data_IF_204145522703
#
_entry.id   IF_204145522703
#
_cell.length_a   1.000
_cell.length_b   1.000
_cell.length_c   1.000
_cell.angle_alpha   90.00
_cell.angle_beta   90.00
_cell.angle_gamma   90.00
#
_symmetry.space_group_name_H-M   'P 1'
#
loop_
_entity.id
_entity.type
_entity.pdbx_description
1 polymer ?
#
# COMPACT_ATOMS: atom_id res chain seq x y z
N UNK A 1 4.71 23.12 -1.49
CA UNK A 1 5.96 22.98 -2.16
C UNK A 1 5.26 22.59 -3.29
N UNK A 2 5.79 23.31 -4.76
CA UNK A 2 5.59 23.02 -5.97
C UNK A 2 5.99 21.44 -6.50
N UNK A 3 5.27 20.64 -7.25
CA UNK A 3 5.43 19.40 -7.88
C UNK A 3 7.50 19.58 -8.39
N UNK A 4 8.01 18.91 -7.54
CA UNK A 4 9.55 18.28 -7.89
C UNK A 4 9.49 17.31 -8.92
N UNK A 5 8.61 16.63 -9.97
CA UNK A 5 8.46 15.76 -10.96
C UNK A 5 8.89 16.23 -11.78
N UNK A 6 10.60 15.78 -12.59
CA UNK A 6 11.20 16.58 -13.67
C UNK A 6 10.69 16.53 -14.80
N UNK A 7 9.50 15.59 -15.25
CA UNK A 7 8.91 16.11 -16.30
C UNK A 7 7.57 16.82 -16.00
N UNK A 8 7.50 17.89 -17.17
CA UNK A 8 6.19 18.76 -16.80
C UNK A 8 4.57 18.01 -17.19
N UNK A 9 3.20 17.94 -16.66
CA UNK A 9 2.31 17.72 -17.57
C UNK A 9 2.35 18.02 -19.10
N UNK A 10 2.10 16.46 -19.20
CA UNK A 10 1.96 16.58 -21.30
C UNK A 10 0.51 17.52 -21.72
N UNK A 11 0.54 18.56 -21.60
CA UNK A 11 -1.01 19.28 -21.85
C UNK A 11 -1.68 18.29 -23.23
N UNK A 12 -1.44 17.62 -24.31
CA UNK A 12 -2.64 17.28 -24.92
C UNK A 12 -3.02 16.10 -23.69
N UNK A 13 -2.27 15.18 -23.22
CA UNK A 13 -2.44 14.01 -22.01
C UNK A 13 -3.54 14.60 -20.96
N UNK A 14 -3.13 15.71 -20.87
CA UNK A 14 -4.27 16.34 -19.67
C UNK A 14 -5.38 16.86 -20.70
N UNK A 15 -5.47 17.54 -21.15
CA UNK A 15 -6.58 17.88 -22.22
C UNK A 15 -7.24 16.63 -22.39
N UNK A 16 -6.83 15.59 -22.51
CA UNK A 16 -8.00 14.15 -23.40
C UNK A 16 -8.39 13.71 -21.77
N UNK A 17 -7.57 13.88 -21.01
CA UNK A 17 -8.50 13.01 -19.61
C UNK A 17 -9.11 14.00 -18.81
N UNK A 18 -9.51 15.34 -19.44
CA UNK A 18 -10.01 16.64 -18.55
C UNK A 18 -11.61 15.97 -18.57
N UNK A 19 -12.33 15.79 -19.88
CA UNK A 19 -13.51 15.53 -19.34
C UNK A 19 -14.03 13.79 -18.37
N UNK A 20 -12.97 13.13 -18.50
CA UNK A 20 -13.15 12.31 -17.52
C UNK A 20 -12.60 12.47 -16.18
N UNK A 21 -12.17 13.53 -15.99
CA UNK A 21 -11.51 14.37 -14.58
C UNK A 21 -12.72 15.04 -13.96
N UNK A 22 -13.39 15.66 -15.24
CA UNK A 22 -14.78 16.82 -14.58
C UNK A 22 -15.97 15.85 -14.50
N UNK A 23 -16.34 14.87 -14.88
CA UNK A 23 -17.20 13.83 -15.11
C UNK A 23 -17.05 13.04 -13.32
N UNK A 24 -16.06 12.39 -13.05
CA UNK A 24 -15.61 12.03 -11.81
C UNK A 24 -15.12 12.58 -10.34
N UNK A 25 -15.50 14.35 -11.26
CA UNK A 25 -15.01 15.12 -9.94
C UNK A 25 -13.21 15.45 -9.28
N UNK A 26 -12.40 14.55 -10.76
CA UNK A 26 -10.88 14.07 -10.27
C UNK A 26 -9.98 15.58 -10.75
N UNK A 27 -10.74 16.66 -10.11
CA UNK A 27 -9.68 18.03 -10.15
C UNK A 27 -8.61 18.09 -10.78
N UNK A 28 -7.31 17.25 -9.57
CA UNK A 28 -6.67 17.16 -10.07
C UNK A 28 -5.62 16.50 -10.79
N UNK A 29 -6.36 15.18 -10.95
CA UNK A 29 -5.97 14.48 -12.15
C UNK A 29 -5.15 14.58 -12.87
N UNK A 30 -5.86 15.81 -13.92
CA UNK A 30 -5.17 16.28 -15.22
C UNK A 30 -3.69 17.16 -15.10
N UNK A 31 -3.19 17.16 -13.51
CA UNK A 31 -1.68 17.74 -13.51
C UNK A 31 -1.15 16.62 -13.56
N UNK A 32 -1.37 15.44 -12.67
CA UNK A 32 -0.50 14.44 -12.28
C UNK A 32 -0.57 12.99 -13.22
N UNK A 33 -2.10 13.04 -14.48
CA UNK A 33 -1.93 12.22 -15.36
C UNK A 33 -0.86 11.40 -15.74
N UNK A 34 0.43 12.16 -16.26
CA UNK A 34 1.66 11.72 -16.68
C UNK A 34 1.98 11.23 -15.87
N UNK A 35 2.20 11.39 -14.56
CA UNK A 35 3.16 10.67 -13.44
C UNK A 35 2.31 9.02 -13.47
N UNK A 36 0.80 9.11 -13.38
CA UNK A 36 0.00 7.80 -13.11
C UNK A 36 0.74 6.86 -14.45
N UNK A 37 0.33 7.42 -15.42
CA UNK A 37 0.95 6.57 -16.69
C UNK A 37 2.10 6.50 -17.13
N UNK A 38 3.28 7.05 -16.54
CA UNK A 38 4.73 6.77 -16.47
C UNK A 38 4.54 5.60 -15.27
N UNK A 39 3.76 5.81 -14.28
CA UNK A 39 4.84 5.45 -13.12
C UNK A 39 4.45 3.50 -13.10
N UNK A 40 2.53 3.50 -14.15
CA UNK A 40 2.16 2.41 -14.51
C UNK A 40 3.22 1.57 -15.67
N UNK A 41 3.31 2.26 -16.64
CA UNK A 41 4.45 1.66 -17.44
C UNK A 41 5.61 1.83 -17.27
N UNK A 42 6.77 2.44 -16.25
CA UNK A 42 7.84 1.88 -15.33
C UNK A 42 7.80 0.48 -15.13
N UNK A 43 6.82 0.23 -14.13
CA UNK A 43 6.41 -0.64 -13.55
C UNK A 43 5.96 -1.86 -14.06
N UNK A 44 5.39 -1.76 -15.29
CA UNK A 44 5.21 -2.76 -16.42
C UNK A 44 6.88 -3.80 -17.12
N UNK A 45 7.22 -2.03 -17.28
CA UNK A 45 8.25 -2.18 -17.94
C UNK A 45 9.50 -2.76 -16.78
N UNK A 46 9.55 -2.72 -15.73
CA UNK A 46 10.61 -3.29 -14.78
C UNK A 46 9.83 -5.19 -14.46
N UNK A 47 8.35 -5.34 -14.71
CA UNK A 47 7.71 -6.60 -14.45
C UNK A 47 8.72 -7.22 -15.33
N UNK A 48 8.48 -6.77 -16.85
CA UNK A 48 8.54 -7.62 -17.88
C UNK A 48 9.92 -7.73 -18.59
N UNK A 49 10.71 -6.44 -18.10
CA UNK A 49 11.96 -6.43 -18.71
C UNK A 49 12.86 -6.83 -17.63
N UNK A 50 13.26 -5.81 -16.74
CA UNK A 50 14.17 -5.65 -15.71
C UNK A 50 14.53 -6.82 -15.00
N UNK A 51 13.25 -7.11 -14.21
CA UNK A 51 12.76 -7.85 -13.39
C UNK A 51 13.75 -9.34 -13.72
N UNK A 52 12.91 -10.28 -15.18
CA UNK A 52 13.86 -10.96 -15.53
C UNK A 52 15.44 -10.98 -15.68
N UNK A 53 15.63 -10.10 -16.69
CA UNK A 53 17.04 -9.81 -16.77
C UNK A 53 17.78 -9.90 -16.40
N UNK A 54 17.35 -9.16 -14.91
CA UNK A 54 18.45 -8.64 -13.64
C UNK A 54 18.88 -10.02 -12.72
N UNK A 55 17.08 -10.83 -12.51
CA UNK A 55 16.99 -11.86 -11.98
C UNK A 55 17.48 -13.30 -12.73
N UNK A 56 17.71 -13.19 -13.95
CA UNK A 56 18.56 -14.27 -14.17
C UNK A 56 20.17 -13.92 -14.19
N UNK A 57 20.80 -12.54 -14.13
CA UNK A 57 22.09 -12.21 -14.30
C UNK A 57 22.31 -12.73 -12.73
N UNK A 58 21.46 -12.18 -11.74
CA UNK A 58 22.04 -12.54 -10.43
C UNK A 58 21.81 -13.65 -9.74
N UNK A 59 21.16 -14.69 -10.35
CA UNK A 59 20.17 -16.07 -9.71
C UNK A 59 20.20 -16.92 -10.70
N UNK A 60 21.44 -16.86 -11.72
CA UNK A 60 20.87 -17.94 -13.19
C UNK A 60 20.27 -19.48 -12.80
N UNK A 61 21.13 -20.18 -11.88
CA UNK A 61 21.03 -21.34 -11.51
C UNK A 61 19.57 -21.53 -10.77
N UNK A 62 19.46 -20.29 -9.80
CA UNK A 62 17.40 -20.50 -9.47
C UNK A 62 16.62 -20.55 -9.99
N UNK A 63 16.67 -18.95 -10.38
CA UNK A 63 15.87 -18.29 -11.39
C UNK A 63 15.33 -18.82 -12.75
N UNK A 64 16.23 -19.44 -13.60
CA UNK A 64 15.82 -19.98 -14.54
C UNK A 64 14.99 -21.50 -14.42
N UNK A 65 15.16 -22.06 -13.37
CA UNK A 65 14.60 -23.39 -13.34
C UNK A 65 13.17 -22.99 -12.35
N UNK A 66 12.93 -22.20 -12.30
CA UNK A 66 11.28 -21.71 -11.41
C UNK A 66 10.26 -21.65 -12.04
N UNK A 67 9.52 -22.30 -12.20
CA UNK A 67 7.60 -22.21 -12.51
C UNK A 67 7.62 -20.77 -12.95
N UNK A 68 6.60 -20.90 -14.30
CA UNK A 68 6.11 -19.83 -14.19
C UNK A 68 4.94 -18.93 -13.52
N UNK A 69 4.53 -19.45 -12.17
CA UNK A 69 3.93 -18.88 -11.08
C UNK A 69 4.95 -18.69 -10.22
N UNK A 70 6.04 -18.92 -10.00
CA UNK A 70 6.84 -18.72 -9.06
C UNK A 70 7.83 -17.44 -9.80
N UNK A 71 8.31 -17.41 -11.11
CA UNK A 71 8.57 -16.48 -11.70
C UNK A 71 7.89 -14.95 -11.67
N UNK A 72 6.41 -15.17 -11.83
CA UNK A 72 5.40 -14.22 -11.93
C UNK A 72 5.93 -13.76 -10.23
N UNK A 73 5.85 -14.31 -9.24
CA UNK A 73 5.70 -13.91 -8.04
C UNK A 73 6.99 -13.06 -7.60
N UNK A 74 8.03 -14.07 -8.44
CA UNK A 74 9.36 -13.28 -7.92
C UNK A 74 9.51 -11.83 -9.28
N UNK A 75 9.12 -11.65 -9.94
CA UNK A 75 8.73 -10.39 -10.71
C UNK A 75 8.26 -9.16 -9.82
N UNK A 76 7.49 -9.48 -9.26
CA UNK A 76 6.21 -8.95 -8.73
C UNK A 76 7.13 -8.40 -7.40
N UNK A 77 8.08 -9.28 -6.47
CA UNK A 77 8.90 -8.84 -5.70
C UNK A 77 9.86 -7.98 -5.91
N UNK A 78 9.98 -8.26 -6.85
CA UNK A 78 11.21 -7.05 -7.87
C UNK A 78 10.60 -5.66 -7.73
N UNK A 79 9.12 -5.64 -8.75
CA UNK A 79 8.95 -4.47 -9.00
C UNK A 79 8.02 -3.57 -7.33
N UNK A 80 8.14 -4.20 -6.31
CA UNK A 80 7.18 -4.28 -5.23
C UNK A 80 8.42 -3.67 -4.81
N UNK A 81 10.15 -4.06 -4.42
CA UNK A 81 10.97 -3.89 -3.87
C UNK A 81 10.96 -2.29 -4.42
N UNK A 82 11.08 -2.15 -5.68
CA UNK A 82 11.75 -0.79 -6.24
C UNK A 82 10.14 0.43 -6.09
N UNK A 83 9.53 -0.36 -6.11
CA UNK A 83 8.26 1.10 -5.51
C UNK A 83 8.63 1.11 -4.21
N UNK A 84 8.56 -0.02 -3.46
CA UNK A 84 8.45 0.67 -2.05
C UNK A 84 9.62 1.72 -1.58
N UNK A 85 10.73 0.80 -2.43
CA UNK A 85 12.18 1.93 -1.77
C UNK A 85 12.17 3.19 -2.21
N UNK A 86 11.72 3.47 -3.87
CA UNK A 86 11.05 4.83 -4.48
C UNK A 86 9.87 5.70 -3.36
N UNK A 87 9.03 5.15 -3.01
CA UNK A 87 8.17 5.82 -2.80
C UNK A 87 7.98 6.36 -1.26
N UNK A 88 8.83 5.26 -0.35
CA UNK A 88 8.97 5.87 0.53
C UNK A 88 10.19 7.26 1.00
N UNK A 89 11.26 6.61 0.34
CA UNK A 89 12.23 7.98 0.08
C UNK A 89 11.61 9.36 -0.32
N UNK A 90 10.94 9.18 -1.31
CA UNK A 90 10.04 10.37 -1.94
C UNK A 90 9.35 10.77 -0.92
N UNK A 91 8.08 9.91 -0.23
CA UNK A 91 7.08 10.81 0.66
C UNK A 91 7.67 11.17 1.83
N UNK A 92 9.16 10.43 2.29
CA UNK A 92 9.19 11.20 3.82
C UNK A 92 10.54 12.47 2.96
N UNK A 93 11.10 12.27 2.06
CA UNK A 93 11.69 13.96 2.11
C UNK A 93 10.52 14.65 1.87
N UNK A 94 9.40 14.36 0.78
CA UNK A 94 7.93 15.75 0.91
C UNK A 94 7.65 15.60 2.52
N UNK A 95 7.89 15.00 3.19
CA UNK A 95 6.94 15.28 4.62
C UNK A 95 8.15 16.08 5.10
N UNK A 96 9.26 16.33 5.04
CA UNK A 96 10.37 16.80 5.66
C UNK A 96 10.21 18.21 5.19
N UNK A 97 10.27 18.31 3.59
CA UNK A 97 10.27 19.45 2.80
C UNK A 97 9.87 20.52 2.81
N UNK A 98 8.36 19.98 2.73
CA UNK A 98 7.03 20.58 2.50
C UNK A 98 6.57 21.51 3.41
N UNK A 99 7.20 22.59 3.93
CA UNK A 99 6.50 23.26 5.12
C UNK A 99 5.00 23.67 5.03
N UNK A 100 4.84 24.13 3.75
CA UNK A 100 3.39 24.39 3.60
C UNK A 100 2.02 22.92 3.63
N UNK A 101 2.65 21.75 3.51
CA UNK A 101 1.87 20.46 4.33
C UNK A 101 1.97 20.44 5.62
N UNK A 102 3.40 20.47 6.24
CA UNK A 102 3.75 20.18 7.72
C UNK A 102 2.37 21.05 8.18
N UNK A 103 2.46 22.24 8.11
CA UNK A 103 1.39 23.64 8.72
C UNK A 103 0.31 23.16 8.63
N UNK A 104 -0.61 22.43 7.62
CA UNK A 104 -1.63 22.21 7.49
C UNK A 104 -2.50 22.41 8.73
N UNK A 105 -3.62 22.83 8.88
CA UNK A 105 -4.64 23.55 9.57
C UNK A 105 -5.45 22.04 9.87
N UNK A 106 -6.29 21.39 10.60
CA UNK A 106 -7.32 20.39 10.17
C UNK A 106 -8.35 20.43 8.88
N UNK A 107 -8.56 21.58 8.52
CA UNK A 107 -9.31 21.83 7.23
C UNK A 107 -8.54 21.69 5.72
N UNK A 108 -7.49 22.37 6.21
CA UNK A 108 -6.38 22.06 4.95
C UNK A 108 -5.88 20.43 5.25
N UNK A 109 -5.89 19.84 5.49
CA UNK A 109 -5.21 18.56 6.21
C UNK A 109 -6.65 17.56 5.18
N UNK A 110 -7.77 18.33 4.79
CA UNK A 110 -9.26 17.62 4.05
C UNK A 110 -9.26 17.90 2.99
N UNK A 111 -8.81 19.47 2.46
CA UNK A 111 -8.97 19.70 1.52
C UNK A 111 -7.99 20.25 0.53
N UNK A 112 -7.16 20.85 1.29
CA UNK A 112 -5.66 21.47 1.18
C UNK A 112 -4.79 20.56 -0.17
N UNK A 113 -4.13 20.89 -1.17
CA UNK A 113 -3.11 20.49 -1.78
C UNK A 113 -2.04 21.14 -2.42
N UNK A 114 -1.18 20.45 -2.06
CA UNK A 114 0.69 20.63 -2.83
C UNK A 114 0.49 20.13 -3.97
N UNK A 115 1.79 20.69 -4.30
CA UNK A 115 2.07 19.67 -5.92
C UNK A 115 3.15 18.57 -5.55
N UNK A 116 3.77 18.67 -4.11
CA UNK A 116 4.32 17.53 -3.93
C UNK A 116 4.22 16.26 -3.44
N UNK A 117 2.71 16.43 -2.63
CA UNK A 117 1.75 15.80 -2.14
C UNK A 117 0.73 14.94 -3.42
N UNK A 118 0.91 15.90 -4.45
CA UNK A 118 0.13 15.50 -5.89
C UNK A 118 0.86 14.37 -6.28
N UNK A 119 2.32 14.66 -6.10
CA UNK A 119 3.23 13.94 -7.31
C UNK A 119 2.91 12.54 -6.24
N UNK A 120 3.48 12.65 -5.01
CA UNK A 120 3.46 11.15 -4.30
C UNK A 120 2.13 10.20 -4.60
N UNK A 121 1.12 10.92 -4.59
CA UNK A 121 -0.16 10.44 -5.36
C UNK A 121 -0.39 10.02 -6.36
N UNK A 122 0.27 10.75 -7.62
CA UNK A 122 0.27 10.05 -8.93
C UNK A 122 1.12 9.15 -9.04
N UNK A 123 2.25 8.82 -8.78
CA UNK A 123 3.39 7.70 -8.52
C UNK A 123 2.53 6.34 -7.54
N UNK A 124 1.76 6.41 -6.52
CA UNK A 124 1.48 5.70 -5.91
C UNK A 124 -0.07 5.10 -6.55
N UNK A 125 -0.93 6.01 -7.41
CA UNK A 125 -1.93 5.53 -8.08
C UNK A 125 -1.20 4.65 -9.19
N UNK A 126 -0.42 5.37 -9.85
CA UNK A 126 0.04 4.85 -11.09
C UNK A 126 0.64 2.54 -10.77
N UNK A 127 1.15 3.11 -9.93
CA UNK A 127 1.76 1.80 -9.23
C UNK A 127 0.40 0.90 -8.95
N UNK A 128 -0.39 1.70 -8.10
CA UNK A 128 -1.54 0.38 -7.16
C UNK A 128 -2.28 0.29 -8.65
N UNK A 129 -2.65 1.11 -9.96
CA UNK A 129 -3.21 0.64 -10.72
C UNK A 129 -2.99 -0.65 -11.61
N UNK A 130 -1.45 -0.88 -11.37
CA UNK A 130 -0.35 -2.09 -12.20
C UNK A 130 -0.45 -3.08 -10.88
N UNK A 131 -0.79 -3.04 -9.83
CA UNK A 131 -1.11 -4.06 -8.82
C UNK A 131 -2.38 -4.89 -8.61
N UNK A 132 -3.45 -3.84 -9.03
CA UNK A 132 -4.86 -4.29 -9.14
C UNK A 132 -4.37 -4.87 -10.39
N UNK A 133 -3.92 -4.58 -11.56
CA UNK A 133 -4.15 -5.45 -12.84
C UNK A 133 -3.39 -6.70 -13.37
N UNK A 134 -1.99 -6.80 -12.53
CA UNK A 134 -1.41 -7.93 -12.22
C UNK A 134 -2.04 -9.01 -11.16
N UNK A 135 -2.58 -8.43 -9.90
CA UNK A 135 -3.70 -8.98 -9.11
C UNK A 135 -4.90 -9.73 -9.90
N UNK A 136 -5.32 -8.88 -10.67
CA UNK A 136 -6.80 -9.45 -11.48
C UNK A 136 -6.70 -10.49 -12.37
N UNK A 137 -5.63 -10.63 -12.82
CA UNK A 137 -5.21 -11.19 -14.08
C UNK A 137 -4.54 -13.17 -13.73
N UNK A 138 -3.83 -12.73 -12.17
CA UNK A 138 -3.24 -13.76 -11.76
C UNK A 138 -4.02 -14.17 -10.02
N UNK A 139 -5.27 -14.04 -10.10
CA UNK A 139 -6.15 -14.06 -8.67
C UNK A 139 -5.68 -15.42 -8.02
N UNK A 140 -5.30 -16.22 -8.85
CA UNK A 140 -5.30 -17.78 -8.18
C UNK A 140 -4.07 -17.48 -7.77
N UNK A 141 -3.25 -16.92 -7.73
CA UNK A 141 -1.72 -16.76 -7.27
C UNK A 141 -1.43 -16.39 -6.03
N UNK A 142 -2.35 -15.07 -5.65
CA UNK A 142 -2.20 -13.62 -5.13
C UNK A 142 -3.54 -14.20 -4.04
N UNK A 143 -4.39 -14.26 -4.69
CA UNK A 143 -5.70 -14.67 -3.62
C UNK A 143 -6.41 -13.61 -3.20
N UNK A 144 -7.70 -13.32 -2.72
CA UNK A 144 -8.29 -12.61 -2.31
C UNK A 144 -7.72 -11.38 -1.41
N UNK A 145 -7.28 -11.33 -0.56
CA UNK A 145 -6.97 -10.38 0.67
C UNK A 145 -6.18 -9.68 -0.88
N UNK A 146 -4.95 -10.11 -1.22
CA UNK A 146 -4.27 -9.29 -1.90
C UNK A 146 -5.28 -8.29 -2.73
N UNK A 147 -5.88 -9.05 -3.46
CA UNK A 147 -6.77 -8.29 -4.10
C UNK A 147 -7.96 -7.20 -3.56
N UNK A 148 -7.92 -7.37 -1.92
CA UNK A 148 -8.99 -6.15 -1.85
C UNK A 148 -7.53 -5.02 -1.10
N UNK A 149 -6.64 -5.94 -0.54
CA UNK A 149 -5.56 -4.49 -0.63
C UNK A 149 -5.53 -3.40 -1.86
N UNK A 150 -5.00 -4.13 -2.81
CA UNK A 150 -5.10 -3.51 -4.59
C UNK A 150 -6.00 -2.73 -4.42
N UNK A 151 -7.08 -3.16 -4.67
CA UNK A 151 -8.62 -2.48 -4.86
C UNK A 151 -8.72 -1.27 -3.83
N UNK A 152 -9.00 -1.21 -2.98
CA UNK A 152 -8.38 -0.48 -1.22
C UNK A 152 -7.07 0.70 -1.42
N UNK A 153 -5.90 0.09 -1.74
CA UNK A 153 -5.05 1.15 -2.13
C UNK A 153 -5.25 1.84 -3.18
N UNK A 154 -5.97 1.25 -4.53
CA UNK A 154 -6.36 2.03 -5.51
C UNK A 154 -7.38 3.10 -5.33
N UNK A 155 -8.32 2.93 -4.28
CA UNK A 155 -9.32 3.72 -4.37
C UNK A 155 -9.22 4.59 -3.87
N UNK A 156 -7.94 4.66 -2.27
CA UNK A 156 -7.60 6.01 -1.42
C UNK A 156 -7.07 6.97 -1.92
N UNK A 157 -5.89 6.56 -3.35
CA UNK A 157 -5.05 7.18 -3.57
C UNK A 157 -5.87 7.70 -5.45
N UNK A 158 -6.62 6.91 -5.62
CA UNK A 158 -7.76 7.59 -6.79
C UNK A 158 -8.13 8.53 -6.12
N UNK A 159 -9.17 8.71 -5.17
CA UNK A 159 -9.98 9.49 -4.59
C UNK A 159 -9.04 10.85 -3.96
N UNK A 160 -7.82 10.66 -3.23
CA UNK A 160 -7.39 11.82 -3.35
C UNK A 160 -6.75 13.31 -4.45
N UNK A 161 -7.30 12.53 -5.55
CA UNK A 161 -7.60 13.62 -7.12
C UNK A 161 -8.46 14.66 -7.04
N UNK A 162 -9.30 14.56 -6.07
CA UNK A 162 -10.41 15.15 -5.96
C UNK A 162 -9.86 15.79 -4.35
N UNK A 163 -10.12 17.51 -4.16
CA UNK A 163 -9.84 18.03 -3.41
C UNK A 163 -10.34 17.57 -1.66
N UNK A 164 -9.42 16.46 -1.31
CA UNK A 164 -9.86 15.50 -0.37
C UNK A 164 -9.03 14.34 0.36
N UNK A 165 -8.17 14.99 1.11
CA UNK A 165 -7.13 14.13 1.98
C UNK A 165 -5.69 14.02 1.07
N UNK A 166 -5.76 15.17 0.46
CA UNK A 166 -4.19 15.14 -0.40
C UNK A 166 -3.20 14.66 0.26
N UNK A 167 -3.32 15.69 2.02
CA UNK A 167 -2.08 15.32 2.94
C UNK A 167 -1.97 14.38 3.40
N UNK A 168 -3.07 13.29 3.47
CA UNK A 168 -2.23 11.48 3.83
C UNK A 168 -1.90 11.08 2.87
N UNK A 169 -1.85 11.17 1.84
CA UNK A 169 -1.35 10.68 0.55
C UNK A 169 0.53 10.36 1.13
N UNK A 170 0.60 10.90 1.18
CA UNK A 170 2.25 10.85 1.93
C UNK A 170 2.35 10.39 3.49
N UNK A 171 1.42 9.94 4.03
CA UNK A 171 0.89 9.83 5.11
C UNK A 171 0.57 8.15 5.23
N UNK A 172 -0.24 7.86 4.67
CA UNK A 172 -0.48 6.29 4.39
C UNK A 172 0.34 5.54 3.20
N UNK A 173 0.73 6.32 2.12
CA UNK A 173 1.95 5.43 1.68
C UNK A 173 3.21 4.86 2.55
N UNK A 174 3.87 5.35 3.70
CA UNK A 174 4.47 4.85 4.27
C UNK A 174 4.09 3.13 4.79
N UNK A 175 3.25 2.59 4.97
CA UNK A 175 2.36 1.60 4.64
C UNK A 175 3.28 0.60 3.85
N UNK A 176 3.73 1.30 3.12
CA UNK A 176 5.38 0.56 2.38
C UNK A 176 6.30 0.61 3.04
N UNK A 177 7.14 1.38 4.08
CA UNK A 177 8.17 1.11 4.71
C UNK A 177 8.26 -0.10 5.16
N UNK A 178 7.44 -1.36 5.51
CA UNK A 178 8.17 -2.35 6.01
C UNK A 178 8.25 -3.25 4.59
N UNK A 179 7.84 -3.12 3.13
CA UNK A 179 7.84 -4.09 2.07
C UNK A 179 9.22 -3.81 1.85
N UNK A 180 10.04 -3.07 1.82
CA UNK A 180 11.36 -3.37 1.13
C UNK A 180 12.17 -4.99 2.18
N UNK A 181 12.35 -4.54 3.22
CA UNK A 181 12.32 -5.76 4.31
C UNK A 181 11.44 -7.05 4.04
N UNK A 182 10.29 -6.96 3.87
CA UNK A 182 9.29 -8.44 3.30
C UNK A 182 9.92 -8.44 2.47
N UNK A 183 10.04 -7.94 0.85
CA UNK A 183 10.49 -8.17 -0.18
C UNK A 183 12.00 -9.19 -0.16
N UNK A 184 13.25 -9.02 1.16
CA UNK A 184 14.05 -9.37 0.95
C UNK A 184 14.13 -10.16 2.29
N UNK A 185 13.10 -10.56 2.59
CA UNK A 185 12.74 -11.74 3.47
C UNK A 185 12.16 -12.81 2.96
N UNK A 186 11.27 -12.48 2.20
CA UNK A 186 11.02 -13.54 0.54
C UNK A 186 11.73 -13.56 -0.10
N UNK A 187 12.80 -13.23 -0.54
CA UNK A 187 13.92 -13.40 -1.26
C UNK A 187 14.99 -14.63 -0.97
N UNK A 188 15.19 -14.18 0.62
CA UNK A 188 16.21 -14.99 1.58
C UNK A 188 15.49 -16.56 1.48
N UNK A 189 14.36 -17.02 1.12
CA UNK A 189 13.36 -18.11 1.48
C UNK A 189 13.86 -18.68 0.27
N UNK A 190 13.32 -17.73 -1.03
CA UNK A 190 13.44 -18.65 -2.23
C UNK A 190 14.50 -19.10 -2.97
N UNK A 191 15.76 -17.93 -2.34
CA UNK A 191 17.11 -18.39 -2.30
C UNK A 191 17.85 -19.83 -1.60
N UNK A 192 16.30 -20.31 -1.06
CA UNK A 192 17.35 -21.27 0.27
C UNK A 192 18.35 -20.71 1.02
N UNK A 193 18.14 -19.34 1.30
CA UNK A 193 18.63 -18.77 2.98
C UNK A 193 18.11 -18.77 3.89
N UNK A 194 17.37 -19.59 4.46
CA UNK A 194 16.33 -19.80 4.91
C UNK A 194 17.14 -20.03 6.37
N UNK A 195 16.89 -19.47 7.70
CA UNK A 195 17.72 -19.79 8.91
C UNK A 195 18.79 -18.79 8.38
N UNK A 196 19.74 -18.72 7.59
CA UNK A 196 21.06 -17.84 7.70
C UNK A 196 20.90 -16.10 8.80
N UNK A 197 21.99 -15.81 8.99
CA UNK A 197 22.19 -14.57 10.03
C UNK A 197 21.12 -13.51 9.19
N UNK A 198 21.60 -12.98 7.63
CA UNK A 198 21.17 -11.98 6.84
C UNK A 198 19.18 -12.19 7.31
N UNK A 199 19.03 -13.35 6.89
CA UNK A 199 17.60 -12.96 6.59
C UNK A 199 16.82 -13.16 8.31
N UNK A 200 17.13 -13.62 9.54
CA UNK A 200 16.95 -13.31 10.76
C UNK A 200 17.49 -12.15 11.13
N UNK A 201 18.55 -10.89 10.84
CA UNK A 201 18.36 -9.40 10.93
C UNK A 201 17.15 -8.89 10.07
N UNK A 202 16.96 -9.04 9.06
CA UNK A 202 15.91 -8.43 8.41
C UNK A 202 15.04 -8.91 8.63
N UNK A 203 14.14 -10.36 9.14
CA UNK A 203 13.48 -10.48 9.93
C UNK A 203 12.94 -9.73 11.12
N UNK A 204 13.97 -9.14 11.48
CA UNK A 204 13.66 -8.55 12.71
C UNK A 204 13.21 -6.58 11.97
N UNK A 205 14.45 -6.32 11.64
CA UNK A 205 13.75 -5.12 11.13
C UNK A 205 12.33 -5.26 10.52
N UNK A 206 11.93 -6.20 9.51
CA UNK A 206 10.48 -6.06 8.63
C UNK A 206 9.76 -6.22 9.88
N UNK A 207 9.93 -6.85 11.15
CA UNK A 207 8.82 -6.84 12.30
C UNK A 207 9.04 -5.55 13.27
N UNK A 208 9.73 -4.83 13.19
CA UNK A 208 10.32 -4.15 13.73
C UNK A 208 9.39 -2.72 13.07
N UNK A 209 9.38 -2.95 11.98
CA UNK A 209 9.22 -1.70 10.50
C UNK A 209 7.41 -1.79 10.65
N UNK A 210 7.46 -3.22 10.30
CA UNK A 210 5.82 -2.99 10.36
C UNK A 210 5.04 -2.75 11.18
N UNK A 211 5.81 -3.05 12.36
CA UNK A 211 5.15 -2.75 13.53
C UNK A 211 4.99 -1.37 13.86
N UNK A 212 5.90 -0.80 13.74
CA UNK A 212 6.31 0.89 13.98
C UNK A 212 5.35 1.90 12.72
N UNK A 213 5.48 1.18 11.47
CA UNK A 213 4.66 2.11 10.22
C UNK A 213 3.06 2.18 10.13
N UNK A 214 3.16 1.04 10.02
CA UNK A 214 1.58 -0.23 10.14
C UNK A 214 0.75 -0.13 11.13
N UNK A 215 1.01 -0.12 12.12
CA UNK A 215 0.19 -0.75 13.30
C UNK A 215 0.49 0.72 14.24
N UNK A 216 1.68 1.24 14.70
CA UNK A 216 1.54 2.47 15.41
C UNK A 216 1.28 3.90 14.66
N UNK A 217 2.11 3.79 13.74
CA UNK A 217 2.13 5.16 13.19
C UNK A 217 0.72 5.27 12.00
N UNK A 218 0.44 3.98 11.68
CA UNK A 218 -0.81 4.18 10.26
C UNK A 218 -2.27 3.90 11.03
N UNK A 219 -2.40 3.25 12.60
CA UNK A 219 -3.67 3.20 13.57
C UNK A 219 -3.51 4.88 14.16
N UNK A 220 -2.44 5.87 14.57
CA UNK A 220 -2.75 6.80 14.62
C UNK A 220 -3.44 7.67 13.71
N UNK A 221 -2.76 7.92 12.62
CA UNK A 221 -2.69 8.47 11.73
C UNK A 221 -4.21 8.11 10.63
N UNK A 222 -5.21 7.23 10.69
CA UNK A 222 -6.27 6.60 10.35
C UNK A 222 -7.66 7.35 11.54
N UNK A 223 -6.80 7.43 12.76
CA UNK A 223 -7.83 8.27 13.82
C UNK A 223 -7.91 9.65 13.45
N UNK A 224 -7.00 9.80 13.30
CA UNK A 224 -6.71 11.29 12.94
C UNK A 224 -7.57 11.56 11.65
N UNK A 225 -7.34 11.25 10.05
CA UNK A 225 -8.13 11.40 9.49
C UNK A 225 -9.45 11.55 9.43
N UNK A 226 -9.92 10.47 10.53
CA UNK A 226 -11.75 10.22 10.95
C UNK A 226 -11.74 11.31 11.17
N UNK A 227 -10.95 11.92 12.25
CA UNK A 227 -11.54 12.98 12.99
C UNK A 227 -11.20 14.19 12.33
N UNK A 228 -10.44 14.46 11.13
CA UNK A 228 -10.37 15.38 10.42
C UNK A 228 -11.54 15.80 9.19
N UNK A 229 -11.73 14.81 9.07
CA UNK A 229 -13.05 14.51 7.69
C UNK A 229 -14.06 14.24 8.60
N UNK A 230 -14.65 13.98 9.90
CA UNK A 230 -16.12 14.15 10.68
C UNK A 230 -15.73 15.61 11.20
N UNK A 231 -14.87 16.55 11.76
CA UNK A 231 -14.86 17.79 11.66
C UNK A 231 -15.23 18.64 10.28
N UNK A 232 -14.85 18.62 9.17
CA UNK A 232 -14.96 18.82 7.82
C UNK A 232 -16.77 18.22 7.39
N UNK A 233 -16.99 17.18 7.50
CA UNK A 233 -18.41 17.41 7.69
C UNK A 233 -19.60 18.00 8.41
N UNK A 234 -18.94 18.33 9.86
CA UNK A 234 -19.92 19.03 10.51
C UNK A 234 -19.74 20.29 10.74
N UNK A 235 -18.40 21.01 10.24
CA UNK A 235 -18.24 22.40 10.37
C UNK A 235 -19.25 23.02 9.06
N UNK A 236 -19.62 24.13 8.88
CA UNK A 236 -19.91 25.06 7.83
C UNK A 236 -18.82 26.01 7.34
N UNK A 237 -18.96 25.59 6.19
CA UNK A 237 -17.73 26.48 5.79
C UNK A 237 -17.65 27.87 6.47
N UNK A 238 -16.44 28.57 6.83
CA UNK A 238 -16.29 29.74 7.92
C UNK A 238 -16.12 30.76 6.38
N UNK A 239 -16.51 30.37 5.56
CA UNK A 239 -16.57 31.68 4.38
C UNK A 239 -18.23 32.83 5.27
N UNK A 240 -19.31 32.29 5.74
CA UNK A 240 -20.02 33.22 6.64
C UNK A 240 -19.08 34.07 7.44
N UNK A 241 -18.06 33.91 7.62
CA UNK A 241 -17.52 35.15 8.29
C UNK A 241 -17.54 36.28 7.50
N UNK A 242 -19.01 37.24 7.90
CA UNK A 242 -19.36 38.23 7.45
C UNK A 242 -18.43 39.16 6.88
N UNK A 243 -18.28 39.17 5.05
CA UNK A 243 -18.00 40.81 4.76
C UNK A 243 -17.93 41.70 6.13
N UNK A 244 -16.69 42.24 6.53
CA UNK A 244 -16.86 43.26 8.08
C UNK A 244 -17.07 44.38 7.52
N UNK A 245 -18.93 44.53 6.97
CA UNK A 245 -18.73 45.95 6.61
C UNK A 245 -18.68 47.55 7.44
N UNK A 246 -17.83 47.15 8.07
CA UNK A 246 -17.56 47.93 9.36
C UNK A 246 -15.78 48.43 8.71
N UNK A 247 -15.31 47.54 8.34
CA UNK A 247 -14.00 47.79 7.96
C UNK A 247 -13.54 48.58 6.54
N UNK A 248 -15.02 48.35 5.82
CA UNK A 248 -15.19 49.52 4.28
C UNK A 248 -15.47 50.47 4.98
N UNK A 249 -16.02 51.08 6.04
CA UNK A 249 -16.75 52.33 6.02
C UNK A 249 -15.13 52.90 6.73
N UNK A 250 -13.86 52.25 7.33
CA UNK A 250 -12.97 53.49 7.90
C UNK A 250 -11.36 53.34 6.80
N UNK A 251 -11.91 54.45 6.08
CA UNK A 251 -10.98 54.67 4.97
C UNK A 251 -9.02 54.63 5.23
N UNK A 252 -9.15 53.79 5.23
CA UNK A 252 -7.49 53.58 5.53
C UNK A 252 -7.21 52.47 4.15
N UNK A 253 -5.78 52.70 3.88
CA UNK A 253 -4.98 51.90 2.66
C UNK A 253 -5.42 50.58 2.40
N UNK A 254 -6.16 50.13 3.29
CA UNK A 254 -6.39 48.98 3.55
C UNK A 254 -7.67 48.19 2.67
N UNK A 255 -9.01 49.24 2.71
CA UNK A 255 -9.46 49.65 1.90
C UNK A 255 -9.86 49.61 0.23
N UNK A 256 -8.64 50.39 -0.15
CA UNK A 256 -8.21 50.49 -1.30
C UNK A 256 -7.71 49.64 -1.88
N UNK A 257 -6.97 48.93 -1.34
CA UNK A 257 -6.01 47.29 -1.62
C UNK A 257 -7.33 45.96 -1.93
N UNK A 258 -8.45 45.91 -0.71
CA UNK A 258 -9.87 44.89 -1.08
C UNK A 258 -10.74 45.84 -1.78
N UNK A 259 -10.75 46.73 -2.70
CA UNK A 259 -11.43 47.35 -3.92
C UNK A 259 -10.45 47.24 -5.02
N UNK A 260 -9.61 47.01 -5.07
CA UNK A 260 -8.58 46.49 -6.31
C UNK A 260 -8.76 45.28 -6.10
N UNK A 261 -9.60 44.36 -5.52
CA UNK A 261 -9.40 42.96 -5.21
C UNK A 261 -8.34 42.04 -5.16
N UNK A 262 -7.37 42.83 -4.00
CA UNK A 262 -6.18 41.94 -3.62
C UNK A 262 -6.45 41.68 -1.97
N UNK A 263 -6.92 41.05 -1.46
CA UNK A 263 -7.30 40.46 -0.28
C UNK A 263 -5.68 40.65 0.28
N UNK A 264 -5.60 41.40 1.22
CA UNK A 264 -4.72 41.51 2.46
C UNK A 264 -4.56 40.12 3.10
N UNK A 265 -4.70 38.76 3.12
CA UNK A 265 -4.35 37.54 3.75
C UNK A 265 -3.21 36.91 2.72
N UNK A 266 -1.80 36.84 2.85
CA UNK A 266 -0.82 36.78 2.40
C UNK A 266 -0.39 35.05 2.07
N UNK A 267 -0.57 34.66 1.47
CA UNK A 267 0.05 32.79 0.52
C UNK A 267 -1.10 32.19 0.97
N UNK A 268 -2.48 32.49 1.92
CA UNK A 268 -3.50 31.22 2.62
C UNK A 268 -4.03 30.52 1.34
N UNK A 269 -4.44 31.54 0.56
CA UNK A 269 -5.40 30.87 -0.90
C UNK A 269 -4.62 29.85 -1.88
N UNK A 270 -3.59 29.59 -1.86
CA UNK A 270 -2.98 28.48 -2.62
C UNK A 270 -3.23 26.99 -2.14
N UNK A 271 -2.85 26.59 -1.09
CA UNK A 271 -3.22 25.70 -0.60
C UNK A 271 -4.44 25.27 -0.92
N UNK A 272 -5.58 25.97 -0.50
CA UNK A 272 -7.09 25.44 -0.97
C UNK A 272 -7.48 26.09 -2.13
N UNK A 273 -7.15 26.16 -3.34
CA UNK A 273 -6.97 26.42 -4.42
C UNK A 273 -8.15 25.73 -5.19
N UNK A 274 -7.84 24.75 -4.93
CA UNK A 274 -8.97 23.15 -5.45
C UNK A 274 -9.96 23.13 -4.53
N UNK A 275 -10.29 23.79 -3.18
CA UNK A 275 -11.36 23.58 -1.95
C UNK A 275 -12.57 24.47 -2.72
N UNK A 276 -13.44 23.49 -3.29
CA UNK A 276 -14.38 24.09 -3.37
C UNK A 276 -15.45 24.68 -2.44
N UNK A 277 -16.40 25.23 -2.64
CA UNK A 277 -17.34 25.34 -1.24
C UNK A 277 -18.42 24.06 -0.85
N UNK A 278 -17.91 23.34 -1.90
CA UNK A 278 -18.86 21.72 -1.61
C UNK A 278 -18.32 21.21 -0.66
N UNK A 279 -19.98 20.80 0.02
CA UNK A 279 -19.37 19.86 1.37
C UNK A 279 -18.93 18.56 0.69
N UNK A 280 -18.17 17.83 1.41
CA UNK A 280 -17.77 16.14 0.99
C UNK A 280 -19.16 15.31 1.06
N UNK A 281 -18.98 14.42 0.01
CA UNK A 281 -20.14 14.34 -0.50
C UNK A 281 -20.08 12.57 0.94
N UNK A 282 -21.34 12.17 1.44
CA UNK A 282 -21.00 11.50 2.90
C UNK A 282 -20.72 10.24 1.75
N UNK A 283 -20.95 9.58 0.88
CA UNK A 283 -20.55 8.41 -0.07
C UNK A 283 -19.04 8.45 0.19
N UNK A 284 -18.21 9.91 -0.26
CA UNK A 284 -16.98 9.64 -0.26
C UNK A 284 -16.21 9.57 0.73
N UNK A 285 -16.83 10.18 2.08
CA UNK A 285 -16.16 9.84 3.37
C UNK A 285 -16.21 8.25 3.65
N UNK A 286 -17.87 8.00 3.45
CA UNK A 286 -17.43 6.30 3.91
C UNK A 286 -16.46 5.21 3.21
N UNK A 287 -16.53 5.75 1.47
CA UNK A 287 -15.76 4.51 1.06
C UNK A 287 -14.31 4.87 1.25
N UNK A 288 -13.54 6.32 1.61
CA UNK A 288 -12.59 6.42 1.67
C UNK A 288 -12.06 5.84 3.04
N UNK A 289 -12.79 6.50 4.22
CA UNK A 289 -12.58 5.27 5.42
C UNK A 289 -12.83 4.16 5.83
N UNK A 290 -13.97 3.70 4.45
CA UNK A 290 -13.75 1.92 4.93
C UNK A 290 -13.19 1.40 3.67
N UNK A 291 -12.23 1.80 2.93
CA UNK A 291 -11.02 1.68 2.38
C UNK A 291 -9.88 1.48 3.12
N UNK A 292 -9.79 2.54 4.09
CA UNK A 292 -8.82 2.47 5.17
C UNK A 292 -9.10 1.87 6.33
N UNK A 293 -10.32 1.41 6.65
CA UNK A 293 -10.57 0.27 7.56
C UNK A 293 -10.12 -1.47 7.03
N UNK A 294 -10.42 -1.16 5.86
CA UNK A 294 -9.85 -2.63 5.64
C UNK A 294 -8.49 -2.86 4.94
N UNK A 295 -7.68 -2.00 4.94
CA UNK A 295 -6.10 -2.00 5.11
C UNK A 295 -5.73 -1.87 6.08
N UNK A 296 -6.07 -0.85 7.15
CA UNK A 296 -5.74 -1.70 8.58
C UNK A 296 -5.82 -2.88 8.85
N UNK A 297 -6.95 -3.11 9.11
CA UNK A 297 -7.63 -4.40 9.27
C UNK A 297 -6.61 -5.58 8.93
N UNK A 298 -6.41 -5.45 7.54
CA UNK A 298 -5.38 -6.18 6.66
C UNK A 298 -3.65 -6.51 7.73
N UNK A 299 -3.41 -4.61 7.33
CA UNK A 299 -2.16 -4.67 8.68
C UNK A 299 -2.35 -5.80 9.38
N UNK A 300 -3.51 -5.44 10.62
CA UNK A 300 -3.35 -6.21 11.91
C UNK A 300 -3.09 -7.66 12.05
N UNK A 301 -4.15 -8.19 10.15
CA UNK A 301 -3.62 -9.87 10.19
C UNK A 301 -2.52 -10.37 9.93
N UNK A 302 -1.66 -9.31 9.20
CA UNK A 302 -0.99 -9.99 8.42
C UNK A 302 0.23 -9.88 9.38
N UNK A 303 0.23 -9.14 10.89
CA UNK A 303 1.27 -8.84 11.74
C UNK A 303 0.87 -10.32 12.42
N UNK A 304 -0.34 -10.42 12.90
CA UNK A 304 -0.95 -11.56 13.50
C UNK A 304 -0.41 -12.91 13.11
N UNK A 305 -0.48 -13.26 11.74
CA UNK A 305 -0.15 -14.51 10.90
C UNK A 305 2.11 -14.29 10.96
N UNK A 306 2.71 -13.37 11.01
CA UNK A 306 4.01 -13.19 11.39
C UNK A 306 4.28 -13.12 11.94
N UNK A 307 3.27 -13.02 13.62
CA UNK A 307 4.06 -13.75 14.65
C UNK A 307 3.56 -15.17 14.87
N UNK A 308 2.62 -15.18 14.04
CA UNK A 308 2.34 -16.97 14.44
C UNK A 308 3.87 -17.36 13.78
N UNK A 309 3.86 -17.25 12.54
CA UNK A 309 5.20 -18.32 11.54
C UNK A 309 6.26 -18.07 12.40
N UNK A 310 6.86 -16.48 13.40
CA UNK A 310 7.82 -16.45 14.18
C UNK A 310 7.71 -17.58 15.27
N UNK A 311 6.40 -17.64 16.39
CA UNK A 311 6.26 -18.43 17.19
C UNK A 311 6.44 -20.14 16.48
N UNK A 312 5.98 -20.24 15.39
CA UNK A 312 6.16 -21.94 15.33
C UNK A 312 7.10 -22.22 14.85
N UNK A 313 8.24 -21.18 14.74
CA UNK A 313 10.33 -21.52 14.47
C UNK A 313 10.64 -21.79 15.93
N UNK A 314 9.91 -21.45 17.14
CA UNK A 314 10.33 -20.98 18.65
C UNK A 314 9.86 -22.30 19.48
N UNK A 315 8.74 -22.88 19.05
CA UNK A 315 8.18 -24.35 19.34
C UNK A 315 9.04 -25.26 18.89
N UNK A 316 9.58 -26.12 19.96
CA UNK A 316 10.31 -27.44 20.00
C UNK A 316 9.78 -28.08 19.34
N UNK A 317 9.62 -28.97 18.36
CA UNK A 317 8.83 -30.01 17.68
C UNK A 317 8.09 -31.30 18.71
N UNK A 318 6.79 -31.01 19.32
CA UNK A 318 6.33 -31.84 20.31
C UNK A 318 7.02 -33.12 19.64
N UNK A 319 7.97 -33.58 20.55
CA UNK A 319 8.14 -35.66 20.53
C UNK A 319 6.81 -35.54 20.75
N UNK A 320 6.44 -36.78 19.62
CA UNK A 320 5.10 -37.30 20.14
C UNK A 320 4.18 -37.47 18.04
N UNK A 321 5.29 -37.90 17.13
CA UNK A 321 4.38 -39.05 16.55
C UNK A 321 5.76 -39.93 15.94
N UNK A 322 6.23 -40.39 15.88
CA UNK A 322 6.97 -41.58 15.68
C UNK A 322 5.53 -42.24 14.25
N UNK A 323 6.36 -42.22 13.06
CA UNK A 323 4.96 -42.94 11.62
C UNK A 323 5.61 -44.30 12.84
N UNK A 324 4.35 -44.66 13.21
CA UNK A 324 4.28 -46.04 13.33
C UNK A 324 4.05 -46.51 11.78
N UNK A 325 5.69 -47.18 11.42
CA UNK A 325 5.16 -47.81 10.14
C UNK A 325 4.90 -49.08 10.95
N UNK A 326 3.48 -50.03 10.33
CA UNK A 326 3.46 -50.92 10.43
C UNK A 326 4.44 -52.32 10.42
N UNK A 327 5.23 -52.76 11.29
CA UNK A 327 6.07 -53.67 11.19
C UNK A 327 5.64 -55.09 10.84
N UNK A 328 5.55 -55.75 9.55
CA UNK A 328 5.45 -56.90 9.06
C UNK A 328 6.12 -57.81 9.72
N UNK A 329 5.93 -58.60 11.10
CA UNK A 329 6.79 -59.65 10.75
C UNK A 329 6.58 -61.02 10.34
N UNK A 330 7.46 -61.18 9.72
CA UNK A 330 7.54 -62.59 8.90
C UNK A 330 8.76 -63.69 9.82
N UNK A 331 7.90 -64.86 10.01
CA UNK A 331 8.08 -65.74 10.82
C UNK A 331 8.32 -67.15 10.40
N UNK A 332 9.17 -67.85 10.23
CA UNK A 332 9.41 -69.16 9.68
C UNK A 332 9.01 -70.61 10.19
N UNK A 333 8.13 -71.38 10.79
CA UNK A 333 8.26 -72.61 11.25
C UNK A 333 8.56 -73.47 10.82
N UNK A 334 9.21 -74.47 11.53
CA UNK A 334 10.38 -75.41 11.03
C UNK A 334 10.10 -76.42 10.04
N UNK A 335 8.83 -76.16 9.71
CA UNK A 335 7.70 -76.93 8.79
C UNK A 335 8.05 -76.24 7.29
N UNK A 336 8.66 -74.95 7.19
CA UNK A 336 8.60 -74.54 6.03
C UNK A 336 7.06 -73.21 5.52
N UNK A 337 6.34 -73.66 6.15
CA UNK A 337 4.82 -72.58 6.23
C UNK A 337 4.80 -70.98 7.02
N UNK A 338 5.00 -69.98 6.14
CA UNK A 338 5.04 -68.87 6.50
C UNK A 338 3.98 -68.33 6.57
N UNK A 339 3.54 -67.73 7.51
CA UNK A 339 2.81 -67.19 8.41
C UNK A 339 2.79 -65.49 8.59
N UNK A 340 1.96 -64.88 7.76
CA UNK A 340 2.11 -63.09 8.10
C UNK A 340 0.46 -62.86 8.59
N UNK A 341 1.32 -61.99 9.63
CA UNK A 341 0.11 -61.34 10.69
C UNK A 341 -0.08 -59.59 10.89
N UNK A 342 -1.07 -59.05 10.45
CA UNK A 342 -1.17 -57.78 10.24
C UNK A 342 -2.00 -57.43 11.67
N UNK A 343 -1.22 -56.56 12.29
CA UNK A 343 -2.29 -55.82 13.57
C UNK A 343 -3.33 -54.78 12.92
N UNK A 344 -4.26 -54.58 12.40
CA UNK A 344 -5.16 -53.59 11.88
C UNK A 344 -5.25 -52.89 13.46
N UNK A 345 -4.89 -51.09 13.27
CA UNK A 345 -5.85 -50.53 13.97
C UNK A 345 -6.68 -49.50 13.45
N UNK A 346 -7.73 -49.00 14.10
CA UNK A 346 -8.76 -48.21 13.38
C UNK A 346 -8.54 -46.75 12.92
N UNK A 347 -8.48 -46.89 11.45
CA UNK A 347 -8.51 -45.54 10.66
C UNK A 347 -9.37 -44.60 10.84
N UNK A 348 -8.98 -43.45 12.05
CA UNK A 348 -9.99 -42.29 11.89
C UNK A 348 -10.06 -41.54 10.43
N UNK A 349 -10.14 -41.60 9.65
CA UNK A 349 -10.30 -40.83 8.13
C UNK A 349 -10.39 -39.23 8.67
N UNK A 350 -8.98 -38.58 8.34
CA UNK A 350 -8.95 -37.13 8.54
C UNK A 350 -8.81 -36.83 6.80
N UNK A 351 -9.83 -35.98 6.87
CA UNK A 351 -9.92 -34.93 5.04
C UNK A 351 -8.79 -34.70 5.28
N UNK A 352 -8.48 -34.72 4.11
CA UNK A 352 -6.90 -34.27 2.73
C UNK A 352 -7.23 -33.33 2.87
N UNK A 353 -6.41 -32.39 3.84
CA UNK A 353 -6.22 -30.90 3.58
C UNK A 353 -4.89 -30.59 2.53
N UNK A 354 -5.22 -30.00 1.43
CA UNK A 354 -3.94 -30.14 0.61
C UNK A 354 -3.08 -29.42 1.24
N UNK A 355 -1.91 -30.01 1.12
CA UNK A 355 -0.33 -29.40 1.46
C UNK A 355 -0.51 -28.29 0.43
N UNK A 356 -0.73 -27.20 -0.42
CA UNK A 356 -0.02 -26.47 -1.44
C UNK A 356 -0.80 -24.70 -0.68
N UNK A 357 -0.93 -24.78 0.74
CA UNK A 357 -1.09 -23.28 1.39
C UNK A 357 0.12 -22.39 0.48
N UNK A 358 0.44 -21.83 0.10
CA UNK A 358 1.67 -20.60 0.02
C UNK A 358 1.75 -20.31 0.98
N UNK A 359 2.68 -20.30 1.97
CA UNK A 359 2.88 -19.24 3.00
C UNK A 359 3.48 -17.66 2.05
N UNK A 360 1.83 -16.82 1.58
CA UNK A 360 1.34 -15.78 1.23
C UNK A 360 2.15 -14.94 2.23
N UNK A 361 3.92 -14.65 1.83
CA UNK A 361 4.81 -13.15 2.12
C UNK A 361 3.76 -12.16 1.20
N UNK A 362 3.04 -11.49 1.61
CA UNK A 362 1.70 -10.67 1.32
C UNK A 362 2.54 -9.31 1.90
N UNK A 363 2.96 -8.20 0.82
CA UNK A 363 2.93 -6.78 0.78
C UNK A 363 1.83 -6.34 1.33
#
# INVERSE_FOLDING_TARGET
>A
MHDPFPIPPWQWLSQAVQPFADYFHLTTLPLHIHEVVGSFLAYTFINKVIAPQVSMLLFPEKYSKFSAERKLNWDVHVVSLCQSSLINVLALWVMFADEERSNMTAQERVHGYTGAAGMIQGLATGYFLWDLMITLQNLRVFGIGMLAHATSALLVFSFGFRPFVNFYGCTFILYELSSPFLNFHWFFDKLDMTGSKPQLYNGIALLFTFFCCRLVWGTYQSVRVYQDVWRSMHNQPAFSASINIDALANGTASAVDAAAGHSAAPLKNDIMRFADDEFIPLWLGFTYLGSNLVLNTLNFYWFGKMIEAVRKRFQPAKEGRQKDKAIAMKSTGANGKVKISVEESEVRRRKGLDEDEPIAAVS
#
